data_IF_936675718799
#
_entry.id   IF_936675718799
#
_cell.length_a   1.000
_cell.length_b   1.000
_cell.length_c   1.000
_cell.angle_alpha   90.00
_cell.angle_beta   90.00
_cell.angle_gamma   90.00
#
_symmetry.space_group_name_H-M   'P 1'
#
loop_
_entity.id
_entity.type
_entity.pdbx_description
1 polymer ?
#
# COMPACT_ATOMS: atom_id res chain seq x y z
N UNK A 1 37.50 19.26 -13.20
CA UNK A 1 37.96 20.21 -14.23
C UNK A 1 39.01 20.83 -13.84
N UNK A 2 40.07 21.37 -15.28
CA UNK A 2 40.46 22.56 -14.76
C UNK A 2 41.07 23.88 -14.00
N UNK A 3 41.61 24.17 -13.04
CA UNK A 3 41.38 25.20 -12.38
C UNK A 3 42.57 26.54 -13.59
N UNK A 4 41.56 27.57 -13.26
CA UNK A 4 42.43 29.28 -13.82
C UNK A 4 43.75 29.41 -13.19
N UNK A 5 43.41 29.47 -11.11
CA UNK A 5 44.24 30.11 -10.89
C UNK A 5 45.36 28.98 -11.16
N UNK A 6 44.96 27.46 -11.17
CA UNK A 6 46.48 26.85 -11.30
C UNK A 6 47.50 27.36 -12.64
N UNK A 7 46.30 26.77 -13.50
CA UNK A 7 47.08 27.45 -15.01
C UNK A 7 47.99 28.69 -14.59
N UNK A 8 47.42 29.64 -14.15
CA UNK A 8 48.38 30.75 -13.74
C UNK A 8 49.20 30.67 -13.10
N UNK A 9 49.66 30.24 -11.80
CA UNK A 9 50.55 29.85 -11.13
C UNK A 9 51.59 28.93 -12.29
N UNK A 10 51.08 27.79 -12.80
CA UNK A 10 51.68 27.28 -13.64
C UNK A 10 52.62 28.23 -14.93
N UNK A 11 51.88 28.70 -15.45
CA UNK A 11 52.33 29.56 -16.20
C UNK A 11 53.70 30.94 -15.58
N UNK A 12 53.35 31.31 -14.78
CA UNK A 12 53.85 32.74 -13.96
C UNK A 12 55.29 31.80 -13.47
N UNK A 13 55.53 30.80 -12.79
CA UNK A 13 56.55 30.08 -12.33
C UNK A 13 57.34 29.28 -13.76
N UNK A 14 56.81 28.48 -14.12
CA UNK A 14 57.19 27.17 -15.40
C UNK A 14 56.56 27.43 -16.78
N UNK A 15 56.55 28.96 -17.11
CA UNK A 15 56.04 29.59 -18.06
C UNK A 15 56.66 28.76 -19.20
N UNK A 16 58.24 29.67 -18.93
CA UNK A 16 59.42 29.17 -19.81
C UNK A 16 58.86 28.04 -20.52
N UNK A 17 58.74 26.76 -19.28
CA UNK A 17 58.63 25.54 -19.64
C UNK A 17 57.59 24.94 -20.26
N UNK A 18 56.54 25.43 -20.54
CA UNK A 18 55.12 25.11 -21.25
C UNK A 18 54.40 24.50 -20.25
N UNK A 19 54.64 24.10 -18.67
CA UNK A 19 53.89 22.72 -17.76
C UNK A 19 52.34 23.49 -18.03
N UNK A 20 52.33 25.03 -17.87
CA UNK A 20 50.80 25.05 -18.11
C UNK A 20 49.83 24.70 -19.34
N UNK A 21 50.58 24.50 -20.49
CA UNK A 21 50.03 23.75 -21.72
C UNK A 21 49.69 22.72 -21.54
N UNK A 22 50.55 22.13 -20.60
CA UNK A 22 50.14 20.09 -20.66
C UNK A 22 49.29 20.22 -19.55
N UNK A 23 48.91 21.70 -18.83
CA UNK A 23 47.72 21.17 -17.29
C UNK A 23 46.62 21.59 -18.36
N UNK A 24 46.47 22.20 -19.18
CA UNK A 24 45.15 22.33 -19.84
C UNK A 24 45.37 21.17 -20.98
N UNK A 25 45.71 20.68 -21.19
CA UNK A 25 45.52 19.21 -22.29
C UNK A 25 45.82 19.52 -23.54
N UNK A 26 46.82 20.66 -23.66
CA UNK A 26 47.77 21.22 -25.47
C UNK A 26 48.45 20.42 -24.95
N UNK A 27 49.07 19.57 -25.12
CA UNK A 27 50.37 18.77 -25.52
C UNK A 27 51.40 19.08 -26.61
N UNK A 28 50.49 19.47 -27.59
CA UNK A 28 51.63 19.71 -28.68
C UNK A 28 52.45 21.15 -28.51
N UNK A 29 51.32 22.55 -27.82
CA UNK A 29 52.21 23.27 -27.68
C UNK A 29 52.91 23.55 -26.22
N UNK A 30 52.66 22.41 -25.60
CA UNK A 30 53.89 22.42 -24.46
C UNK A 30 55.05 21.50 -24.95
N UNK A 31 55.02 20.92 -25.96
CA UNK A 31 55.96 20.31 -26.53
C UNK A 31 56.63 21.45 -27.06
N UNK A 32 55.88 22.26 -28.14
CA UNK A 32 56.59 23.55 -28.52
C UNK A 32 57.19 24.57 -27.59
N UNK A 33 56.90 24.69 -26.33
CA UNK A 33 57.50 25.77 -25.32
C UNK A 33 58.86 24.68 -24.69
N UNK A 34 58.91 23.40 -24.88
CA UNK A 34 60.01 22.71 -24.40
C UNK A 34 61.06 22.54 -24.76
N UNK A 35 60.92 22.61 -26.33
CA UNK A 35 62.01 22.92 -27.61
C UNK A 35 63.14 24.36 -28.00
N UNK A 36 62.04 25.24 -27.45
CA UNK A 36 62.47 26.79 -27.63
C UNK A 36 62.58 27.49 -26.41
N UNK A 37 62.18 26.69 -25.33
CA UNK A 37 62.56 27.27 -24.02
C UNK A 37 64.16 28.12 -24.07
N UNK A 38 65.41 27.38 -24.24
CA UNK A 38 66.04 28.31 -24.84
C UNK A 38 66.44 29.86 -25.22
N UNK A 39 65.09 30.15 -25.79
CA UNK A 39 64.19 31.18 -25.97
C UNK A 39 64.13 32.09 -24.72
N UNK A 40 64.76 33.70 -24.69
CA UNK A 40 64.66 34.27 -23.31
C UNK A 40 63.26 34.75 -23.81
N UNK A 41 62.43 34.86 -25.45
CA UNK A 41 60.97 35.37 -25.40
C UNK A 41 60.06 34.13 -24.83
N UNK A 42 60.16 32.78 -24.53
CA UNK A 42 59.03 32.31 -24.28
C UNK A 42 59.31 32.20 -22.94
N UNK A 43 59.87 32.80 -21.82
CA UNK A 43 59.40 33.37 -20.46
C UNK A 43 58.78 34.73 -20.44
N UNK A 44 58.82 35.74 -21.37
CA UNK A 44 58.20 36.69 -21.77
C UNK A 44 56.54 36.07 -22.03
N UNK A 45 56.52 35.40 -23.23
CA UNK A 45 55.14 34.81 -23.20
C UNK A 45 54.36 33.99 -22.79
N UNK A 46 54.88 33.43 -21.47
CA UNK A 46 54.50 32.91 -20.31
C UNK A 46 53.83 33.40 -19.15
N UNK A 47 54.52 35.24 -19.09
CA UNK A 47 54.06 35.90 -18.20
C UNK A 47 52.58 36.20 -18.74
N UNK A 48 52.69 36.93 -19.54
CA UNK A 48 51.89 37.21 -20.90
C UNK A 48 50.31 36.49 -20.82
N UNK A 49 51.09 34.97 -20.80
CA UNK A 49 49.79 33.97 -20.35
C UNK A 49 49.07 33.82 -18.97
N UNK A 50 50.16 34.18 -17.96
CA UNK A 50 49.93 34.06 -16.55
C UNK A 50 49.11 35.38 -16.45
N UNK A 51 49.28 36.53 -16.70
CA UNK A 51 48.39 37.75 -16.56
C UNK A 51 47.15 37.52 -17.19
N UNK A 52 46.89 37.01 -18.63
CA UNK A 52 45.69 36.50 -19.15
C UNK A 52 44.91 35.54 -17.97
N UNK A 53 45.97 34.62 -17.45
CA UNK A 53 44.86 33.80 -16.79
C UNK A 53 44.32 34.28 -15.75
N UNK A 54 44.70 35.02 -15.42
CA UNK A 54 44.58 35.84 -13.84
C UNK A 54 43.56 36.73 -13.67
N UNK A 55 43.34 37.84 -15.41
CA UNK A 55 42.56 38.75 -15.77
C UNK A 55 41.03 38.05 -16.76
N UNK A 56 41.03 37.12 -17.14
CA UNK A 56 40.18 36.08 -17.54
C UNK A 56 39.11 35.48 -16.23
N UNK A 57 37.96 35.95 -16.71
CA UNK A 57 36.80 35.63 -16.05
C UNK A 57 36.74 34.13 -16.40
N UNK A 58 36.10 33.40 -15.13
CA UNK A 58 36.48 31.77 -14.63
C UNK A 58 35.24 31.19 -15.88
N UNK A 59 34.30 31.77 -16.21
CA UNK A 59 33.21 30.95 -17.22
C UNK A 59 34.11 30.82 -18.71
N UNK A 60 35.00 31.94 -19.23
CA UNK A 60 35.74 32.48 -20.40
C UNK A 60 36.62 31.23 -20.40
N UNK A 61 36.89 30.69 -19.26
CA UNK A 61 38.03 29.85 -18.99
C UNK A 61 37.39 28.52 -19.20
N UNK A 62 36.18 28.21 -18.25
CA UNK A 62 35.79 26.86 -18.61
C UNK A 62 35.03 26.91 -19.49
N UNK A 63 34.47 27.84 -20.65
CA UNK A 63 34.61 27.31 -21.85
C UNK A 63 35.51 27.08 -23.02
N UNK A 64 36.70 27.56 -22.49
CA UNK A 64 38.04 27.32 -23.44
C UNK A 64 38.48 26.26 -23.38
N UNK A 65 38.89 25.86 -22.27
CA UNK A 65 39.61 24.62 -21.35
C UNK A 65 38.90 23.23 -20.66
N UNK A 66 37.77 23.85 -20.01
CA UNK A 66 36.96 22.85 -20.26
C UNK A 66 35.51 22.55 -20.24
N UNK A 67 35.44 22.64 -21.87
CA UNK A 67 34.25 22.23 -22.78
C UNK A 67 33.81 21.06 -22.65
N UNK A 68 34.68 20.01 -22.43
CA UNK A 68 34.00 18.86 -22.73
C UNK A 68 33.42 18.12 -21.39
N UNK A 69 33.61 18.97 -20.39
CA UNK A 69 33.65 18.44 -19.16
C UNK A 69 31.60 19.65 -18.86
N UNK A 70 31.69 20.75 -19.45
CA UNK A 70 30.37 21.61 -19.54
C UNK A 70 29.61 20.72 -20.00
N UNK A 71 30.18 20.06 -21.01
CA UNK A 71 28.98 19.36 -22.56
C UNK A 71 28.39 18.03 -21.70
N UNK A 72 29.34 17.66 -21.01
CA UNK A 72 28.96 16.05 -20.19
C UNK A 72 28.04 16.07 -18.93
N UNK A 73 28.43 17.56 -18.00
CA UNK A 73 27.76 17.75 -17.01
C UNK A 73 26.40 18.36 -17.27
N UNK A 74 26.24 18.98 -18.27
CA UNK A 74 24.73 19.71 -18.67
C UNK A 74 24.34 18.56 -19.90
N UNK A 75 24.71 17.57 -20.25
CA UNK A 75 23.82 16.15 -20.47
C UNK A 75 23.32 15.28 -19.49
N UNK A 76 24.45 14.99 -18.43
CA UNK A 76 23.55 14.37 -17.39
C UNK A 76 22.65 15.12 -16.98
N UNK A 77 22.62 16.41 -16.62
CA UNK A 77 21.20 17.73 -16.16
C UNK A 77 19.88 17.03 -17.13
N UNK A 78 19.73 17.23 -18.56
CA UNK A 78 18.77 17.01 -18.97
C UNK A 78 18.85 15.47 -19.12
N UNK A 79 19.33 14.52 -18.91
CA UNK A 79 18.99 13.21 -18.85
C UNK A 79 18.54 13.13 -17.80
N UNK A 80 18.53 13.65 -16.77
CA UNK A 80 18.28 13.27 -15.44
C UNK A 80 16.57 13.90 -15.16
N UNK A 81 16.77 15.25 -16.14
CA UNK A 81 15.21 15.83 -15.65
C UNK A 81 14.21 15.11 -16.92
N UNK A 82 14.58 14.77 -17.89
CA UNK A 82 14.33 13.88 -18.86
C UNK A 82 13.85 12.94 -18.35
N UNK A 83 14.74 11.92 -17.40
CA UNK A 83 13.82 10.44 -17.08
C UNK A 83 12.67 11.02 -15.81
N UNK A 84 12.76 12.20 -15.19
CA UNK A 84 12.20 12.77 -14.32
C UNK A 84 10.72 12.88 -14.67
N UNK A 85 10.65 14.06 -15.95
CA UNK A 85 9.51 14.25 -16.55
C UNK A 85 8.71 12.88 -17.07
N UNK A 86 9.30 12.32 -17.72
CA UNK A 86 9.00 10.68 -18.17
C UNK A 86 8.52 10.13 -17.09
N UNK A 87 9.17 9.92 -15.92
CA UNK A 87 8.52 9.14 -14.82
C UNK A 87 6.95 9.34 -14.29
N UNK A 88 6.68 11.00 -13.95
CA UNK A 88 5.80 11.34 -13.60
C UNK A 88 4.76 11.29 -14.47
N UNK A 89 4.82 11.84 -16.23
CA UNK A 89 3.63 11.28 -17.29
C UNK A 89 3.54 10.15 -16.84
N UNK A 90 4.36 8.99 -16.60
CA UNK A 90 3.60 7.67 -16.13
C UNK A 90 3.48 7.50 -15.16
N UNK A 91 3.35 8.11 -14.21
CA UNK A 91 2.35 7.49 -13.03
C UNK A 91 1.20 8.35 -13.08
N UNK A 92 0.99 9.79 -14.11
CA UNK A 92 -0.21 10.46 -13.75
C UNK A 92 -1.43 9.85 -14.77
N UNK A 93 -0.40 8.80 -15.97
CA UNK A 93 -1.49 8.00 -16.94
C UNK A 93 -1.69 6.75 -15.68
N UNK A 94 -1.01 6.54 -14.94
CA UNK A 94 -1.14 5.40 -14.20
C UNK A 94 -2.66 5.51 -13.34
N UNK A 95 -2.68 6.14 -12.73
CA UNK A 95 -3.91 7.57 -11.48
C UNK A 95 -4.95 7.85 -13.02
N UNK A 96 -4.58 8.33 -13.29
CA UNK A 96 -6.33 8.37 -15.14
C UNK A 96 -6.48 7.11 -15.26
N UNK A 97 -6.09 6.45 -15.47
CA UNK A 97 -6.56 4.89 -15.87
C UNK A 97 -7.06 4.07 -14.78
N UNK A 98 -6.51 4.52 -13.51
CA UNK A 98 -7.28 3.56 -12.22
C UNK A 98 -8.60 4.10 -11.88
N UNK A 99 -8.80 5.97 -12.15
CA UNK A 99 -9.58 6.86 -11.96
C UNK A 99 -10.90 6.78 -12.73
N UNK A 100 -10.70 6.51 -14.35
CA UNK A 100 -11.63 5.75 -15.01
C UNK A 100 -11.83 4.20 -14.86
N UNK A 101 -11.18 3.43 -14.49
CA UNK A 101 -11.72 2.03 -14.54
C UNK A 101 -12.77 2.22 -13.10
N UNK A 102 -12.27 2.86 -11.95
CA UNK A 102 -13.58 2.95 -10.78
C UNK A 102 -14.39 3.56 -11.70
N UNK A 103 -14.76 5.13 -11.59
CA UNK A 103 -16.01 5.53 -12.48
C UNK A 103 -16.56 4.60 -13.36
N UNK A 104 -16.01 4.00 -14.61
CA UNK A 104 -16.73 3.01 -15.43
C UNK A 104 -17.28 1.86 -14.14
N UNK A 105 -16.99 1.00 -13.40
CA UNK A 105 -17.35 0.38 -12.38
C UNK A 105 -18.34 0.65 -11.67
N UNK A 106 -18.17 2.25 -11.06
CA UNK A 106 -19.29 3.37 -10.29
C UNK A 106 -20.70 3.29 -11.11
N UNK A 107 -20.45 3.76 -12.20
CA UNK A 107 -21.10 3.96 -13.45
C UNK A 107 -22.48 2.47 -13.75
N UNK A 108 -21.14 1.47 -14.15
CA UNK A 108 -21.88 0.60 -14.38
C UNK A 108 -22.80 -0.07 -12.96
N UNK A 109 -22.47 -0.31 -11.60
CA UNK A 109 -22.91 -0.44 -10.76
C UNK A 109 -24.25 0.44 -10.34
N UNK A 110 -24.31 1.51 -10.65
CA UNK A 110 -25.01 2.71 -10.36
C UNK A 110 -26.68 2.04 -11.68
N UNK A 111 -26.05 1.71 -12.86
CA UNK A 111 -27.36 1.00 -13.92
C UNK A 111 -27.09 -0.45 -13.57
N UNK A 112 -26.52 -1.12 -13.27
CA UNK A 112 -27.25 -2.87 -13.11
C UNK A 112 -28.18 -2.71 -12.24
N UNK A 113 -29.20 -3.21 -11.89
CA UNK A 113 -30.72 -3.44 -11.10
C UNK A 113 -29.80 -4.42 -10.49
N UNK A 114 -30.29 -4.57 -9.28
CA UNK A 114 -30.41 -5.01 -7.93
C UNK A 114 -30.92 -6.27 -8.50
N UNK A 115 -29.50 -7.12 -8.06
CA UNK A 115 -29.40 -8.42 -8.42
C UNK A 115 -30.48 -9.24 -7.76
N UNK A 116 -31.60 -9.83 -8.23
CA UNK A 116 -32.52 -10.28 -7.16
C UNK A 116 -31.37 -11.53 -6.28
N UNK A 117 -32.20 -10.68 -4.93
CA UNK A 117 -31.67 -11.18 -3.44
C UNK A 117 -32.35 -13.02 -3.83
N UNK A 118 -30.88 -13.65 -3.51
CA UNK A 118 -31.28 -15.25 -3.40
C UNK A 118 -32.48 -15.45 -2.70
N UNK A 119 -33.30 -15.78 -2.52
CA UNK A 119 -34.98 -16.21 -1.99
C UNK A 119 -34.32 -16.45 -0.53
N UNK A 120 -34.62 -16.35 0.62
CA UNK A 120 -33.89 -16.60 1.72
C UNK A 120 -34.88 -18.26 1.80
N UNK A 121 -33.29 -18.91 2.36
CA UNK A 121 -33.20 -20.00 2.19
C UNK A 121 -34.89 -20.41 2.96
N UNK A 122 -35.56 -21.42 2.57
CA UNK A 122 -36.63 -21.99 3.16
C UNK A 122 -36.50 -22.23 4.59
N UNK A 123 -37.48 -21.51 4.81
CA UNK A 123 -36.79 -22.46 6.99
C UNK A 123 -37.05 -23.56 6.92
N UNK A 124 -36.18 -24.17 7.28
CA UNK A 124 -35.84 -25.59 7.29
C UNK A 124 -36.96 -26.46 8.34
N UNK A 125 -38.04 -27.01 7.10
CA UNK A 125 -39.66 -27.32 8.46
C UNK A 125 -39.20 -28.15 9.35
N UNK A 126 -39.20 -27.85 10.60
CA UNK A 126 -39.02 -28.77 11.64
C UNK A 126 -40.34 -29.40 12.16
N UNK A 127 -40.93 -30.59 11.76
CA UNK A 127 -42.28 -31.30 11.88
C UNK A 127 -42.08 -31.54 13.03
N UNK A 128 -41.23 -32.57 14.13
CA UNK A 128 -40.56 -32.66 15.12
C UNK A 128 -41.17 -31.49 16.64
N UNK A 129 -40.39 -30.45 16.01
CA UNK A 129 -41.22 -29.18 17.20
C UNK A 129 -42.90 -29.18 17.39
N UNK A 130 -43.61 -29.12 16.18
CA UNK A 130 -45.32 -29.26 16.11
C UNK A 130 -45.17 -30.93 16.31
N UNK A 131 -45.04 -31.56 16.18
CA UNK A 131 -45.26 -32.52 16.94
C UNK A 131 -44.83 -32.62 18.59
N UNK A 132 -44.08 -32.32 18.96
CA UNK A 132 -43.49 -32.23 20.53
C UNK A 132 -44.82 -31.24 21.11
N UNK A 133 -44.91 -29.97 20.93
CA UNK A 133 -46.00 -29.05 21.06
C UNK A 133 -47.34 -29.98 21.40
N UNK A 134 -47.41 -30.71 20.61
CA UNK A 134 -48.90 -31.38 20.52
C UNK A 134 -49.32 -32.13 21.84
N UNK A 135 -48.22 -33.34 22.04
CA UNK A 135 -48.17 -34.25 22.13
C UNK A 135 -48.17 -33.73 23.93
N UNK A 136 -47.28 -32.89 24.63
CA UNK A 136 -47.35 -31.78 25.60
C UNK A 136 -48.65 -31.36 25.66
N UNK A 137 -49.14 -30.58 24.83
CA UNK A 137 -50.44 -30.29 25.03
C UNK A 137 -51.50 -31.69 25.58
N UNK A 138 -51.11 -32.69 25.18
CA UNK A 138 -51.70 -34.05 25.23
C UNK A 138 -51.29 -35.06 26.23
N UNK A 139 -50.22 -33.83 27.41
CA UNK A 139 -50.19 -34.49 28.81
C UNK A 139 -48.71 -35.83 28.17
N UNK A 140 -48.34 -35.93 27.33
CA UNK A 140 -47.48 -36.86 26.90
C UNK A 140 -45.99 -36.50 26.98
N UNK A 141 -45.25 -36.12 28.29
CA UNK A 141 -44.61 -35.57 28.51
C UNK A 141 -43.15 -36.45 27.84
N UNK A 142 -43.22 -37.22 28.14
CA UNK A 142 -42.27 -38.09 27.36
C UNK A 142 -42.20 -38.13 25.93
N UNK A 143 -43.22 -38.73 25.00
CA UNK A 143 -42.94 -38.40 23.89
C UNK A 143 -42.94 -36.68 23.20
N UNK A 144 -43.03 -35.72 24.25
CA UNK A 144 -43.01 -34.39 23.85
C UNK A 144 -41.31 -34.43 23.86
N UNK A 145 -40.91 -34.76 25.09
CA UNK A 145 -39.43 -34.74 25.07
C UNK A 145 -38.42 -35.12 23.51
N UNK A 146 -39.26 -36.57 23.21
CA UNK A 146 -38.40 -37.20 22.17
C UNK A 146 -38.47 -36.46 21.05
N UNK A 147 -39.63 -35.90 20.59
CA UNK A 147 -39.99 -34.81 19.41
C UNK A 147 -39.23 -33.37 19.46
N UNK A 148 -39.20 -33.28 20.56
CA UNK A 148 -38.16 -31.68 20.80
C UNK A 148 -36.59 -32.21 20.72
N UNK A 149 -35.76 -33.52 21.16
CA UNK A 149 -34.85 -33.68 20.87
C UNK A 149 -34.35 -33.74 19.70
N UNK A 150 -35.20 -34.39 18.86
CA UNK A 150 -35.05 -34.51 17.21
C UNK A 150 -35.20 -33.28 16.34
N UNK A 151 -36.11 -32.60 17.32
CA UNK A 151 -36.06 -31.06 16.74
C UNK A 151 -34.92 -29.91 17.09
N UNK A 152 -34.28 -30.54 17.92
CA UNK A 152 -33.31 -29.64 18.47
C UNK A 152 -32.01 -30.61 17.46
N UNK A 153 -32.14 -31.96 17.25
CA UNK A 153 -30.68 -32.07 15.99
C UNK A 153 -30.74 -31.71 14.54
N UNK A 154 -31.88 -30.73 14.33
CA UNK A 154 -32.11 -29.86 13.24
C UNK A 154 -31.95 -28.37 13.48
N UNK A 155 -32.06 -28.16 14.49
CA UNK A 155 -32.22 -26.40 14.51
C UNK A 155 -31.41 -27.14 16.48
N UNK A 156 -30.12 -27.08 16.28
CA UNK A 156 -29.23 -27.08 17.49
C UNK A 156 -30.02 -25.94 18.80
N UNK A 157 -30.22 -23.95 18.14
CA UNK A 157 -30.07 -23.73 18.92
C UNK A 157 -31.50 -22.77 18.67
N UNK A 158 -32.55 -23.42 18.63
CA UNK A 158 -34.18 -22.89 18.21
C UNK A 158 -34.46 -22.90 20.02
N UNK A 159 -34.21 -21.56 20.11
CA UNK A 159 -35.05 -20.75 21.37
C UNK A 159 -36.13 -21.29 21.97
N UNK A 160 -37.35 -21.67 21.23
CA UNK A 160 -38.56 -22.28 21.69
C UNK A 160 -38.12 -23.22 21.67
N UNK A 161 -37.71 -23.98 20.89
CA UNK A 161 -37.72 -25.76 21.40
C UNK A 161 -36.87 -25.99 22.61
N UNK A 162 -35.64 -24.97 22.57
CA UNK A 162 -34.98 -25.32 24.28
C UNK A 162 -36.21 -25.36 25.55
N UNK A 163 -37.29 -23.75 24.97
CA UNK A 163 -37.74 -23.43 26.28
C UNK A 163 -39.18 -24.97 26.41
N UNK A 164 -39.52 -25.05 25.19
CA UNK A 164 -40.49 -26.18 25.49
C UNK A 164 -39.83 -27.45 26.26
N UNK A 165 -38.83 -27.82 25.99
CA UNK A 165 -38.44 -28.80 26.41
C UNK A 165 -38.13 -28.54 27.83
N UNK A 166 -37.13 -27.94 28.18
CA UNK A 166 -37.37 -26.96 29.74
C UNK A 166 -38.63 -27.23 30.38
N UNK A 167 -39.74 -26.45 29.82
CA UNK A 167 -41.35 -27.38 30.35
C UNK A 167 -41.84 -28.55 30.53
N UNK A 168 -40.87 -29.54 29.68
CA UNK A 168 -41.61 -30.88 29.18
C UNK A 168 -40.97 -31.65 30.40
N UNK A 169 -39.63 -31.41 30.29
CA UNK A 169 -38.65 -31.98 31.86
C UNK A 169 -39.03 -31.81 32.93
N UNK A 170 -39.48 -30.52 33.16
CA UNK A 170 -40.02 -30.22 34.77
C UNK A 170 -41.04 -30.59 34.68
N UNK A 171 -42.41 -30.66 33.87
CA UNK A 171 -43.66 -31.49 34.19
C UNK A 171 -43.58 -32.89 34.23
N UNK A 172 -42.20 -33.41 33.44
CA UNK A 172 -41.59 -34.96 34.10
C UNK A 172 -40.30 -35.12 34.82
N UNK A 173 -41.01 -34.28 36.04
CA UNK A 173 -40.21 -33.97 37.38
C UNK A 173 -38.47 -34.68 37.08
N UNK A 174 -37.56 -34.09 36.05
CA UNK A 174 -36.42 -33.90 35.60
C UNK A 174 -35.98 -32.08 35.50
N UNK A 175 -35.72 -32.25 37.01
CA UNK A 175 -35.61 -30.37 37.33
C UNK A 175 -33.98 -30.36 36.94
N UNK A 176 -33.17 -31.31 36.75
CA UNK A 176 -31.72 -31.14 36.19
C UNK A 176 -31.31 -30.69 34.58
N UNK A 177 -32.18 -31.49 33.75
CA UNK A 177 -33.09 -31.28 32.13
C UNK A 177 -33.51 -29.93 31.80
N UNK A 178 -34.15 -29.68 32.79
CA UNK A 178 -35.04 -28.31 32.94
C UNK A 178 -34.50 -27.36 32.89
N UNK A 179 -33.87 -27.08 33.75
CA UNK A 179 -32.57 -26.00 34.42
C UNK A 179 -31.42 -25.87 32.96
N UNK A 180 -30.80 -26.80 32.33
CA UNK A 180 -30.43 -27.01 31.33
C UNK A 180 -30.90 -26.36 29.62
N UNK A 181 -31.88 -26.78 29.79
CA UNK A 181 -32.56 -26.53 28.63
C UNK A 181 -32.88 -25.11 28.53
N UNK A 182 -33.73 -24.56 30.04
CA UNK A 182 -33.88 -23.30 30.12
C UNK A 182 -32.97 -22.24 30.00
N UNK A 183 -31.65 -22.56 30.59
CA UNK A 183 -30.31 -21.81 30.18
C UNK A 183 -29.45 -21.43 28.91
N UNK A 184 -30.08 -23.04 28.23
CA UNK A 184 -29.67 -22.63 26.72
C UNK A 184 -30.89 -21.94 26.05
N UNK A 185 -32.27 -21.78 26.49
CA UNK A 185 -32.99 -21.01 26.08
C UNK A 185 -32.38 -19.15 26.00
N UNK A 186 -32.14 -19.06 27.45
CA UNK A 186 -31.95 -17.75 27.58
C UNK A 186 -30.65 -17.43 26.66
N UNK A 187 -29.54 -18.39 26.76
CA UNK A 187 -28.62 -17.52 25.97
C UNK A 187 -28.08 -17.96 24.39
N UNK A 188 -29.45 -18.64 23.51
CA UNK A 188 -29.84 -18.29 22.46
C UNK A 188 -30.76 -17.10 22.00
N UNK A 189 -31.15 -16.46 23.27
CA UNK A 189 -31.82 -15.21 22.92
C UNK A 189 -33.22 -15.18 23.52
N UNK A 190 -34.10 -16.05 24.51
CA UNK A 190 -35.13 -16.07 24.86
C UNK A 190 -34.95 -14.95 26.50
N UNK A 191 -35.58 -13.74 26.15
CA UNK A 191 -36.32 -12.46 26.89
C UNK A 191 -37.18 -12.35 27.72
N UNK A 192 -37.90 -13.37 27.84
CA UNK A 192 -39.33 -13.50 28.23
C UNK A 192 -39.56 -13.77 29.44
N UNK A 193 -38.74 -13.66 30.71
CA UNK A 193 -38.47 -14.11 32.19
C UNK A 193 -39.47 -13.92 32.54
N UNK A 194 -41.14 -13.02 32.37
CA UNK A 194 -42.77 -13.10 33.06
C UNK A 194 -42.88 -14.21 32.57
N UNK A 195 -42.82 -14.75 31.50
CA UNK A 195 -43.17 -16.23 31.08
C UNK A 195 -42.80 -17.31 31.77
N UNK A 196 -41.40 -17.33 32.37
CA UNK A 196 -40.51 -18.05 32.67
C UNK A 196 -41.46 -18.36 34.30
N UNK A 197 -41.19 -17.03 34.86
CA UNK A 197 -42.04 -17.24 35.96
C UNK A 197 -43.44 -17.61 36.71
N UNK A 198 -44.57 -16.74 35.62
CA UNK A 198 -45.69 -17.44 35.67
C UNK A 198 -46.15 -18.59 34.98
N UNK A 199 -45.35 -19.40 34.05
CA UNK A 199 -45.88 -20.51 33.89
C UNK A 199 -45.87 -21.80 34.61
N UNK A 200 -47.11 -22.44 34.35
CA UNK A 200 -47.60 -23.53 35.69
C UNK A 200 -46.49 -24.93 35.51
N UNK A 201 -45.84 -25.13 34.24
CA UNK A 201 -44.77 -26.05 34.24
C UNK A 201 -43.71 -25.98 35.65
N UNK A 202 -43.30 -24.73 36.29
CA UNK A 202 -42.71 -24.45 36.53
C UNK A 202 -42.91 -23.97 38.13
N UNK A 203 -44.08 -23.92 38.25
CA UNK A 203 -44.79 -23.33 39.97
C UNK A 203 -44.68 -24.52 40.67
#
# INVERSE_FOLDING_TARGET
MKDKNVAGILALFLGGFGVHRFYLGQTGLGIFYLIFCWFPVMWIIGLIDAIAFFSMDKENFDRKYNRQFLSAEKRSDTDFDRRNYQRRERWDNRQARREDRQERRYDSRKQEAPRPSRPPARPRQNPFKASGIKKYKDYDYNGAIEDFNKALDIEPNDVATHFNLACAYSLNENVEKAFYHLDRAVVNGFNDFQKIKEHDAFA
#
